data_IF_269598334777
#
_entry.id   IF_269598334777
#
_cell.length_a   1.000
_cell.length_b   1.000
_cell.length_c   1.000
_cell.angle_alpha   90.00
_cell.angle_beta   90.00
_cell.angle_gamma   90.00
#
_symmetry.space_group_name_H-M   'P 1'
#
loop_
_entity.id
_entity.type
_entity.pdbx_description
1 polymer ?
#
# COMPACT_ATOMS: atom_id res chain seq x y z
N UNK A 1 -42.21 -11.90 73.40
CA UNK A 1 -41.41 -12.45 72.36
C UNK A 1 -41.42 -11.77 70.83
N UNK A 2 -40.87 -11.24 70.39
CA UNK A 2 -40.89 -9.85 69.76
C UNK A 2 -40.32 -11.20 68.13
N UNK A 3 -41.20 -10.94 66.98
CA UNK A 3 -40.79 -11.45 65.74
C UNK A 3 -39.98 -10.02 64.78
N UNK A 4 -38.86 -10.69 64.65
CA UNK A 4 -38.21 -9.27 63.51
C UNK A 4 -37.95 -10.03 62.43
N UNK A 5 -38.80 -9.45 61.63
CA UNK A 5 -39.40 -9.78 59.86
C UNK A 5 -37.86 -9.01 59.34
N UNK A 6 -37.00 -9.99 58.54
CA UNK A 6 -36.62 -9.83 57.73
C UNK A 6 -36.81 -9.28 56.19
N UNK A 7 -36.52 -7.72 56.15
CA UNK A 7 -37.25 -7.89 54.65
C UNK A 7 -35.53 -7.84 54.00
N UNK A 8 -35.21 -9.05 53.00
CA UNK A 8 -34.41 -8.62 51.92
C UNK A 8 -34.63 -8.24 50.49
N UNK A 9 -34.60 -6.96 50.35
CA UNK A 9 -34.28 -5.74 49.41
C UNK A 9 -33.14 -6.30 48.28
N UNK A 10 -33.96 -7.26 47.23
CA UNK A 10 -32.74 -7.59 46.04
C UNK A 10 -33.33 -6.55 45.30
N UNK A 11 -31.83 -5.71 44.99
CA UNK A 11 -31.49 -4.86 44.37
C UNK A 11 -31.17 -5.42 43.15
N UNK A 12 -32.17 -5.63 42.35
CA UNK A 12 -31.92 -5.87 40.44
C UNK A 12 -31.12 -4.45 39.47
N UNK A 13 -29.89 -4.97 39.74
CA UNK A 13 -28.77 -4.18 38.92
C UNK A 13 -29.17 -4.16 37.78
N UNK A 14 -30.53 -3.82 37.29
CA UNK A 14 -29.79 -3.94 35.01
C UNK A 14 -29.22 -3.08 34.82
N UNK A 15 -28.09 -3.62 34.29
CA UNK A 15 -27.13 -3.28 33.44
C UNK A 15 -27.64 -3.29 32.20
N UNK A 16 -27.80 -1.67 31.73
CA UNK A 16 -28.20 -1.46 30.55
C UNK A 16 -27.15 -1.18 29.88
N UNK A 17 -26.62 -2.40 29.28
CA UNK A 17 -25.41 -2.90 28.33
C UNK A 17 -26.38 -1.55 26.89
N UNK A 18 -26.08 -0.39 27.03
CA UNK A 18 -26.03 0.08 26.19
C UNK A 18 -25.42 -0.07 24.72
N UNK A 19 -26.35 -0.88 23.72
CA UNK A 19 -25.35 -1.57 22.39
C UNK A 19 -24.66 -0.50 22.20
N UNK A 20 -23.28 -0.42 22.42
CA UNK A 20 -22.31 0.45 21.08
C UNK A 20 -23.05 0.42 20.17
N UNK A 21 -23.16 1.75 19.56
CA UNK A 21 -23.53 1.69 18.20
C UNK A 21 -22.31 1.27 17.33
N UNK A 22 -21.92 0.14 16.86
CA UNK A 22 -21.29 -0.10 15.88
C UNK A 22 -20.63 1.15 14.51
N UNK A 23 -19.36 1.15 14.33
CA UNK A 23 -19.36 2.28 13.25
C UNK A 23 -19.21 1.28 11.84
N UNK A 24 -20.22 1.78 10.83
CA UNK A 24 -20.59 1.14 9.76
C UNK A 24 -19.77 1.47 8.94
N UNK A 25 -18.97 0.29 7.99
CA UNK A 25 -17.55 0.74 6.80
C UNK A 25 -18.19 0.26 5.38
N UNK A 26 -18.79 0.59 4.45
CA UNK A 26 -19.09 0.31 3.28
C UNK A 26 -18.28 0.12 2.22
N UNK A 27 -17.81 -1.19 1.90
CA UNK A 27 -16.94 -1.18 0.86
C UNK A 27 -17.95 -1.34 -0.57
N UNK A 28 -17.42 -0.46 -1.27
CA UNK A 28 -18.07 -0.59 -2.24
C UNK A 28 -17.03 -0.36 -3.75
N UNK A 29 -17.71 -1.32 -4.30
CA UNK A 29 -16.84 -1.61 -5.64
C UNK A 29 -16.95 -2.98 -6.40
N UNK A 30 -16.27 -3.64 -7.11
CA UNK A 30 -16.50 -4.22 -8.51
C UNK A 30 -16.41 -5.82 -8.41
N UNK A 31 -16.29 -6.97 -8.84
CA UNK A 31 -15.69 -8.06 -8.67
C UNK A 31 -14.72 -8.47 -7.64
N UNK A 32 -13.73 -7.12 -7.51
CA UNK A 32 -12.93 -7.75 -6.69
C UNK A 32 -13.25 -7.37 -4.91
N UNK A 33 -13.87 -6.19 -4.99
CA UNK A 33 -15.20 -6.36 -3.61
C UNK A 33 -15.48 -7.15 -3.65
N UNK A 34 -16.47 -8.09 -4.58
CA UNK A 34 -17.09 -8.93 -3.98
C UNK A 34 -16.60 -10.29 -3.66
N UNK A 35 -15.21 -10.22 -4.33
CA UNK A 35 -14.51 -11.46 -4.21
C UNK A 35 -15.31 -12.82 -4.74
N UNK A 36 -14.55 -12.18 -6.22
CA UNK A 36 -15.22 -13.30 -7.64
C UNK A 36 -13.47 -14.15 -7.68
N UNK A 37 -13.59 -15.05 -7.96
CA UNK A 37 -12.78 -15.98 -7.50
C UNK A 37 -12.48 -16.96 -6.66
N UNK A 38 -12.74 -16.34 -5.62
CA UNK A 38 -12.53 -16.48 -3.77
C UNK A 38 -12.74 -17.92 -3.57
N UNK A 39 -12.75 -18.90 -3.11
CA UNK A 39 -13.52 -20.21 -2.51
C UNK A 39 -14.53 -19.92 -1.54
N UNK A 40 -14.87 -19.02 -0.84
CA UNK A 40 -15.82 -17.86 0.31
C UNK A 40 -15.58 -17.20 0.03
N UNK A 41 -16.39 -15.77 -0.75
CA UNK A 41 -16.08 -14.52 -0.70
C UNK A 41 -16.83 -14.16 0.66
N UNK A 42 -17.66 -14.96 1.26
CA UNK A 42 -18.45 -14.86 2.28
C UNK A 42 -16.93 -14.40 3.62
N UNK A 43 -16.12 -14.93 3.46
CA UNK A 43 -14.90 -15.71 4.58
C UNK A 43 -13.82 -14.47 3.88
N UNK A 44 -13.63 -14.66 2.90
CA UNK A 44 -12.32 -14.63 1.92
C UNK A 44 -12.30 -13.48 1.21
N UNK A 45 -13.17 -12.45 1.32
CA UNK A 45 -13.35 -11.54 0.19
C UNK A 45 -12.75 -9.96 1.37
N UNK A 46 -11.82 -8.87 0.48
CA UNK A 46 -10.92 -8.35 1.54
C UNK A 46 -12.23 -7.41 2.42
N UNK A 47 -13.92 -7.33 2.28
CA UNK A 47 -14.10 -6.97 3.41
C UNK A 47 -14.63 -8.05 4.88
N UNK A 48 -14.64 -9.02 4.01
CA UNK A 48 -15.00 -10.07 5.51
C UNK A 48 -13.64 -9.97 6.03
N UNK A 49 -12.52 -10.40 5.44
CA UNK A 49 -11.15 -10.14 6.37
C UNK A 49 -10.60 -8.90 6.95
N UNK A 50 -11.18 -7.68 6.56
CA UNK A 50 -11.64 -6.13 6.96
C UNK A 50 -12.39 -6.62 8.27
N UNK A 51 -13.13 -6.84 8.27
CA UNK A 51 -14.47 -7.05 9.48
C UNK A 51 -13.56 -7.89 10.49
N UNK A 52 -12.56 -8.93 10.16
CA UNK A 52 -12.26 -9.73 11.59
C UNK A 52 -10.99 -9.06 11.99
N UNK A 53 -10.14 -8.13 11.19
CA UNK A 53 -9.21 -6.95 11.65
C UNK A 53 -9.63 -5.75 11.91
N UNK A 54 -10.95 -6.01 12.22
CA UNK A 54 -11.30 -4.15 12.47
C UNK A 54 -12.23 -4.47 13.54
N UNK A 55 -12.65 -5.77 13.84
CA UNK A 55 -13.32 -6.16 15.46
C UNK A 55 -15.10 -6.15 15.15
N UNK A 56 -15.55 -6.75 16.70
CA UNK A 56 -16.82 -6.21 17.10
C UNK A 56 -17.46 -4.44 17.05
N UNK A 57 -16.73 -3.79 17.16
CA UNK A 57 -17.12 -2.15 16.85
C UNK A 57 -17.07 -1.93 15.61
N UNK A 58 -16.79 -2.21 15.10
CA UNK A 58 -17.05 -2.20 13.39
C UNK A 58 -18.13 -3.12 12.84
N UNK A 59 -18.88 -3.03 12.14
CA UNK A 59 -20.20 -3.40 11.00
C UNK A 59 -19.49 -3.13 9.22
N UNK A 60 -19.28 -4.22 8.64
CA UNK A 60 -18.58 -4.08 7.05
C UNK A 60 -19.49 -4.81 6.81
N UNK A 61 -19.97 -4.30 5.82
CA UNK A 61 -20.78 -4.67 4.83
C UNK A 61 -20.61 -4.56 3.34
N UNK A 62 -20.53 -5.47 2.61
CA UNK A 62 -19.34 -6.06 1.05
C UNK A 62 -20.80 -5.44 0.05
N UNK A 63 -20.25 -4.56 -0.51
CA UNK A 63 -21.51 -3.74 -1.93
C UNK A 63 -20.49 -4.01 -3.04
N UNK A 64 -19.71 -5.49 -3.37
CA UNK A 64 -19.32 -5.79 -4.57
C UNK A 64 -20.29 -6.22 -5.46
N UNK A 65 -20.48 -5.78 -6.54
CA UNK A 65 -20.94 -6.25 -8.02
C UNK A 65 -19.96 -6.78 -8.84
N UNK A 66 -19.48 -7.49 -9.19
CA UNK A 66 -18.76 -8.14 -10.41
C UNK A 66 -19.18 -7.85 -11.73
N UNK A 67 -18.23 -7.28 -12.29
CA UNK A 67 -18.20 -6.03 -13.71
C UNK A 67 -19.00 -5.06 -13.59
N UNK A 68 -19.78 -4.68 -12.44
CA UNK A 68 -19.71 -2.97 -12.45
C UNK A 68 -18.43 -2.35 -12.52
N UNK A 69 -18.97 -0.85 -13.73
CA UNK A 69 -18.58 -0.03 -14.08
C UNK A 69 -18.63 1.26 -13.28
N UNK A 70 -17.72 2.09 -13.33
CA UNK A 70 -17.71 3.62 -12.57
C UNK A 70 -18.84 4.43 -13.69
N UNK A 71 -18.34 4.28 -14.89
CA UNK A 71 -18.67 5.42 -15.94
C UNK A 71 -20.33 4.96 -16.34
N UNK A 72 -21.32 5.66 -15.54
CA UNK A 72 -22.61 5.69 -15.94
C UNK A 72 -23.66 5.34 -17.35
N UNK A 73 -22.59 4.98 -18.26
CA UNK A 73 -22.64 4.69 -19.57
C UNK A 73 -22.09 3.61 -19.75
N UNK A 74 -21.55 3.27 -18.77
CA UNK A 74 -20.68 1.97 -19.29
C UNK A 74 -21.04 0.50 -19.24
N UNK A 75 -20.54 -0.71 -19.39
CA UNK A 75 -21.70 -1.92 -20.31
C UNK A 75 -21.92 -2.40 -18.61
N UNK A 76 -21.91 -1.95 -17.27
CA UNK A 76 -22.82 -2.63 -16.47
C UNK A 76 -22.27 -1.54 -15.28
N UNK A 77 -23.34 -0.23 -15.18
CA UNK A 77 -23.20 0.80 -14.26
C UNK A 77 -23.02 0.46 -12.87
N UNK A 78 -22.08 0.46 -12.14
CA UNK A 78 -22.53 0.26 -10.26
C UNK A 78 -23.88 1.05 -9.86
N UNK A 79 -23.91 2.40 -10.54
CA UNK A 79 -25.20 3.28 -9.41
C UNK A 79 -26.31 2.68 -9.84
N UNK A 80 -26.44 1.66 -11.33
CA UNK A 80 -27.37 1.06 -11.88
C UNK A 80 -28.07 -0.62 -10.75
N UNK A 81 -26.91 -0.63 -10.01
CA UNK A 81 -27.53 -2.17 -9.45
C UNK A 81 -28.00 -1.72 -8.12
N UNK A 82 -28.36 -2.96 -8.05
CA UNK A 82 -29.02 -3.08 -6.70
C UNK A 82 -27.86 -3.15 -5.41
N UNK A 83 -26.80 -3.37 -5.67
CA UNK A 83 -25.74 -3.65 -4.55
C UNK A 83 -25.44 -1.97 -4.55
N UNK A 84 -25.71 -0.92 -5.07
CA UNK A 84 -25.30 0.53 -4.66
C UNK A 84 -26.68 0.75 -3.78
N UNK A 85 -27.71 0.27 -4.10
CA UNK A 85 -29.37 0.97 -3.42
C UNK A 85 -29.12 0.53 -2.33
N UNK A 86 -27.95 -1.03 -1.78
CA UNK A 86 -28.36 -1.59 -0.64
C UNK A 86 -26.96 -0.50 0.19
N UNK A 87 -26.09 -0.18 -0.19
CA UNK A 87 -24.76 0.46 0.30
C UNK A 87 -25.73 1.73 0.44
N UNK A 88 -26.13 2.13 -0.27
CA UNK A 88 -26.70 3.73 0.38
C UNK A 88 -27.70 3.37 1.47
N UNK A 89 -28.69 2.84 1.33
CA UNK A 89 -29.89 2.22 2.59
C UNK A 89 -28.87 2.18 4.30
N UNK A 90 -27.92 0.95 4.00
CA UNK A 90 -26.82 0.97 4.62
C UNK A 90 -25.91 2.25 5.58
N UNK A 91 -25.98 3.24 4.94
CA UNK A 91 -25.83 4.63 5.39
C UNK A 91 -24.28 4.63 5.87
N UNK A 92 -23.06 3.81 5.44
CA UNK A 92 -22.08 4.29 6.02
C UNK A 92 -21.42 5.31 6.69
N UNK A 93 -21.00 5.15 7.95
CA UNK A 93 -19.94 5.67 8.39
C UNK A 93 -18.54 6.15 7.90
N UNK A 94 -18.07 4.72 7.23
CA UNK A 94 -16.96 5.42 6.64
C UNK A 94 -17.64 4.61 5.47
N UNK A 95 -16.95 4.92 3.92
CA UNK A 95 -17.18 4.75 2.53
C UNK A 95 -16.14 4.21 1.47
N UNK A 96 -15.58 2.86 1.78
CA UNK A 96 -14.56 2.39 0.87
C UNK A 96 -15.06 2.25 -0.76
N UNK A 97 -14.40 2.68 -1.68
CA UNK A 97 -14.84 2.79 -3.11
C UNK A 97 -13.46 1.83 -3.67
N UNK A 98 -13.50 1.00 -4.66
CA UNK A 98 -12.81 0.45 -5.52
C UNK A 98 -13.30 0.56 -7.13
N UNK A 99 -13.62 0.99 -7.48
CA UNK A 99 -14.55 1.18 -9.03
C UNK A 99 -13.30 1.96 -10.55
N UNK A 100 -13.74 1.54 -10.85
CA UNK A 100 -12.77 1.51 -12.74
C UNK A 100 -11.92 0.72 -13.29
N UNK A 101 -11.77 -0.80 -12.50
CA UNK A 101 -10.92 -1.47 -13.34
C UNK A 101 -11.64 -2.39 -14.40
N UNK A 102 -12.71 -2.42 -14.17
CA UNK A 102 -14.02 -2.81 -15.66
C UNK A 102 -13.87 -1.61 -16.80
N UNK A 103 -13.82 -0.25 -16.01
CA UNK A 103 -13.78 0.74 -17.29
C UNK A 103 -12.66 0.45 -18.48
N UNK A 104 -11.47 -0.27 -17.79
CA UNK A 104 -10.59 -0.35 -19.35
C UNK A 104 -11.02 -0.98 -19.99
N UNK A 105 -12.26 -1.44 -20.38
CA UNK A 105 -13.22 -2.32 -21.44
C UNK A 105 -13.01 -1.50 -22.50
N UNK A 106 -12.87 -2.09 -23.41
CA UNK A 106 -12.80 -1.11 -24.72
C UNK A 106 -13.92 -0.83 -25.10
N UNK A 107 -15.07 -1.50 -24.40
CA UNK A 107 -16.66 -0.90 -24.91
C UNK A 107 -16.56 0.48 -24.04
N UNK A 108 -16.21 0.86 -23.04
CA UNK A 108 -16.41 2.49 -22.00
C UNK A 108 -15.16 3.14 -22.17
N UNK A 109 -13.98 3.05 -21.81
CA UNK A 109 -12.89 4.24 -21.81
C UNK A 109 -12.80 4.69 -23.33
N UNK A 110 -12.48 3.90 -24.21
CA UNK A 110 -12.43 4.99 -25.19
C UNK A 110 -13.36 6.04 -25.84
N UNK A 111 -14.35 4.99 -25.07
CA UNK A 111 -16.18 6.39 -25.52
C UNK A 111 -16.66 7.16 -24.68
N UNK A 112 -16.20 6.63 -23.55
CA UNK A 112 -16.91 7.60 -22.37
C UNK A 112 -16.03 8.07 -21.19
N UNK A 113 -14.59 8.34 -21.23
CA UNK A 113 -13.75 8.52 -20.50
C UNK A 113 -14.18 9.98 -19.97
N UNK A 114 -14.12 10.87 -20.84
CA UNK A 114 -14.99 12.14 -20.72
C UNK A 114 -15.43 12.64 -19.29
N UNK A 115 -16.45 11.72 -18.94
CA UNK A 115 -17.56 11.44 -18.22
C UNK A 115 -17.01 11.06 -16.75
N UNK A 116 -16.04 10.22 -16.75
CA UNK A 116 -15.30 9.45 -15.42
C UNK A 116 -14.89 10.31 -14.25
N UNK A 117 -15.00 11.51 -14.35
CA UNK A 117 -14.63 12.02 -13.04
C UNK A 117 -16.08 12.65 -12.61
N UNK A 118 -16.82 13.33 -13.64
CA UNK A 118 -18.19 13.73 -13.16
C UNK A 118 -19.08 12.96 -12.64
N UNK A 119 -18.87 11.12 -13.28
CA UNK A 119 -19.82 9.99 -12.92
C UNK A 119 -18.94 9.87 -11.15
N UNK A 120 -18.03 9.64 -11.24
CA UNK A 120 -17.27 9.30 -9.60
C UNK A 120 -17.34 10.66 -8.73
N UNK A 121 -17.53 12.26 -8.98
CA UNK A 121 -17.85 12.86 -8.31
C UNK A 121 -19.86 12.60 -7.75
N UNK A 122 -20.54 12.00 -8.69
CA UNK A 122 -22.06 11.50 -8.81
C UNK A 122 -21.83 10.69 -7.51
N UNK A 123 -21.05 9.87 -7.67
CA UNK A 123 -21.15 8.35 -6.70
C UNK A 123 -20.79 8.88 -5.73
N UNK A 124 -19.98 9.83 -4.94
CA UNK A 124 -19.34 10.46 -4.00
C UNK A 124 -20.22 10.92 -3.21
N UNK A 125 -20.61 12.04 -3.84
CA UNK A 125 -22.18 12.73 -3.32
C UNK A 125 -23.52 11.86 -3.24
N UNK A 126 -23.77 10.79 -3.45
CA UNK A 126 -24.81 9.80 -3.23
C UNK A 126 -24.39 9.82 -1.99
N UNK A 127 -23.22 9.29 -1.34
CA UNK A 127 -23.40 8.73 -0.04
C UNK A 127 -23.07 9.76 0.92
N UNK A 128 -22.62 11.28 0.63
CA UNK A 128 -22.47 12.10 0.90
C UNK A 128 -24.18 12.71 1.12
N UNK A 129 -24.79 12.77 0.12
CA UNK A 129 -26.18 12.32 0.84
C UNK A 129 -26.61 11.28 1.63
N UNK A 130 -26.76 10.35 1.93
CA UNK A 130 -26.92 9.22 2.54
C UNK A 130 -26.51 9.80 3.83
N UNK A 131 -25.23 9.67 3.90
CA UNK A 131 -24.56 10.19 5.66
C UNK A 131 -23.83 11.31 5.08
N UNK A 132 -24.44 12.12 5.88
CA UNK A 132 -23.33 14.07 5.46
C UNK A 132 -21.92 13.82 6.39
N UNK A 133 -22.15 12.80 7.30
CA UNK A 133 -20.95 12.67 8.11
C UNK A 133 -19.98 12.00 7.58
N UNK A 134 -20.48 10.94 6.70
CA UNK A 134 -18.99 9.48 6.25
C UNK A 134 -17.80 10.43 5.39
N UNK A 135 -16.97 8.95 6.20
CA UNK A 135 -15.57 9.71 6.05
C UNK A 135 -15.71 8.11 4.33
N UNK A 136 -15.04 9.12 3.40
CA UNK A 136 -15.03 8.24 2.37
C UNK A 136 -13.28 8.02 1.81
N UNK A 137 -13.17 7.27 1.85
CA UNK A 137 -12.07 6.70 1.12
C UNK A 137 -12.20 6.13 -0.38
N UNK A 138 -11.20 6.61 -1.19
CA UNK A 138 -11.45 6.04 -2.81
C UNK A 138 -10.14 5.49 -2.92
N UNK A 139 -10.16 4.45 -3.60
CA UNK A 139 -8.93 3.16 -3.95
C UNK A 139 -8.30 3.72 -5.38
N UNK A 140 -6.85 3.88 -5.63
CA UNK A 140 -5.89 3.56 -6.18
C UNK A 140 -6.79 2.19 -6.52
N UNK A 141 -6.93 2.05 -8.11
CA UNK A 141 -7.13 0.30 -8.65
C UNK A 141 -5.74 -0.96 -8.65
N UNK A 142 -6.15 -1.65 -7.92
CA UNK A 142 -5.43 -2.99 -8.27
C UNK A 142 -4.49 -2.92 -9.30
N UNK A 143 -3.66 -3.38 -9.38
CA UNK A 143 -2.88 -3.53 -10.65
C UNK A 143 -3.47 -5.15 -11.43
N UNK A 144 -3.19 -4.78 -13.08
CA UNK A 144 -3.72 -5.58 -14.14
C UNK A 144 -2.10 -6.01 -13.97
N UNK A 145 -2.22 -7.50 -13.97
CA UNK A 145 -1.09 -8.49 -14.18
C UNK A 145 -0.70 -8.22 -15.99
N UNK A 146 0.73 -8.48 -16.58
CA UNK A 146 0.84 -8.46 -17.88
C UNK A 146 0.55 -9.43 -18.68
N UNK A 147 -0.18 -10.66 -18.13
CA UNK A 147 -0.45 -11.31 -18.61
C UNK A 147 -2.42 -11.85 -19.13
N UNK A 148 -3.09 -10.24 -18.98
CA UNK A 148 -4.09 -10.08 -18.86
C UNK A 148 -4.17 -10.26 -20.73
N UNK A 149 -5.37 -10.82 -21.56
CA UNK A 149 -5.29 -10.84 -23.03
C UNK A 149 -5.47 -9.74 -23.83
N UNK A 150 -5.75 -8.55 -23.13
CA UNK A 150 -5.88 -7.26 -23.75
C UNK A 150 -5.21 -6.12 -22.88
N UNK A 151 -3.72 -6.63 -22.31
CA UNK A 151 -3.08 -5.45 -21.25
C UNK A 151 -1.92 -4.56 -22.66
N UNK A 152 -1.76 -5.09 -23.56
CA UNK A 152 -1.11 -4.41 -24.46
C UNK A 152 -1.79 -3.80 -25.85
N UNK A 153 -3.01 -4.13 -26.36
CA UNK A 153 -4.28 -3.69 -26.49
C UNK A 153 -5.20 -2.68 -26.13
N UNK A 154 -4.91 -1.81 -25.14
CA UNK A 154 -5.21 -0.60 -24.26
C UNK A 154 -5.43 -0.45 -23.20
N UNK A 155 -5.48 -1.93 -22.34
CA UNK A 155 -5.86 -2.03 -20.83
C UNK A 155 -4.92 -1.31 -20.13
N UNK A 156 -3.79 -1.65 -20.37
CA UNK A 156 -2.38 -1.30 -19.35
C UNK A 156 -2.57 0.60 -19.71
N UNK A 157 -2.59 1.47 -20.50
CA UNK A 157 -2.60 2.63 -20.93
C UNK A 157 -3.84 3.30 -20.16
N UNK A 158 -5.32 2.69 -20.47
CA UNK A 158 -6.19 3.12 -19.58
C UNK A 158 -6.42 2.94 -18.39
N UNK A 159 -6.17 1.81 -18.18
CA UNK A 159 -5.86 1.72 -16.45
C UNK A 159 -4.97 2.92 -15.86
N UNK A 160 -3.47 3.24 -16.72
CA UNK A 160 -2.69 4.67 -16.32
C UNK A 160 -3.36 5.67 -16.32
N UNK A 161 -4.73 5.62 -17.02
CA UNK A 161 -5.64 7.16 -17.07
C UNK A 161 -6.24 7.25 -15.87
N UNK A 162 -6.92 6.08 -15.83
CA UNK A 162 -7.95 5.88 -14.95
C UNK A 162 -7.55 6.38 -13.15
N UNK A 163 -5.75 5.77 -12.79
CA UNK A 163 -5.33 5.67 -11.93
C UNK A 163 -5.10 7.38 -11.30
N UNK A 164 -4.92 7.92 -12.75
CA UNK A 164 -4.78 9.63 -12.62
C UNK A 164 -5.79 10.23 -11.99
N UNK A 165 -6.75 9.52 -12.77
CA UNK A 165 -8.57 10.51 -12.80
C UNK A 165 -8.59 10.29 -11.20
N UNK A 166 -8.33 9.21 -10.52
CA UNK A 166 -8.95 9.03 -9.28
C UNK A 166 -8.20 9.62 -8.98
N UNK A 167 -6.75 9.50 -8.44
CA UNK A 167 -5.71 10.75 -7.91
C UNK A 167 -6.53 12.03 -7.82
N UNK A 168 -6.70 12.51 -9.01
CA UNK A 168 -7.44 14.13 -9.43
C UNK A 168 -7.93 14.26 -8.65
N UNK A 169 -9.63 13.14 -8.59
CA UNK A 169 -10.74 13.16 -7.83
C UNK A 169 -10.28 13.54 -6.37
N UNK A 170 -9.52 12.21 -5.76
CA UNK A 170 -9.31 12.25 -4.25
C UNK A 170 -9.33 13.61 -3.86
N UNK A 171 -8.15 14.43 -4.48
CA UNK A 171 -7.62 15.78 -4.00
C UNK A 171 -8.86 16.59 -4.65
N UNK A 172 -9.70 16.87 -5.48
CA UNK A 172 -10.57 17.67 -6.39
C UNK A 172 -11.36 17.56 -4.79
N UNK A 173 -12.24 16.44 -4.31
CA UNK A 173 -13.43 16.09 -3.80
C UNK A 173 -12.77 16.37 -1.76
N UNK A 174 -12.08 16.27 -1.83
CA UNK A 174 -11.39 16.61 -0.37
C UNK A 174 -11.54 14.93 0.52
N UNK A 175 -11.82 14.06 -0.50
CA UNK A 175 -11.71 12.67 -0.13
C UNK A 175 -10.44 11.97 0.11
N UNK A 176 -10.19 10.80 1.48
CA UNK A 176 -8.89 10.45 1.52
C UNK A 176 -8.22 9.38 0.12
N UNK A 177 -7.41 9.36 -0.29
CA UNK A 177 -7.35 8.72 -1.37
C UNK A 177 -6.09 7.06 -0.26
N UNK A 178 -6.28 5.80 -0.71
CA UNK A 178 -5.39 4.54 -0.25
C UNK A 178 -5.04 4.58 -1.89
N UNK A 179 -3.99 3.44 -1.81
CA UNK A 179 -3.28 2.91 -2.41
C UNK A 179 -3.51 1.12 -2.51
N UNK A 180 -4.05 0.76 -3.84
CA UNK A 180 -4.18 -0.70 -4.18
C UNK A 180 -3.18 -1.51 -4.73
N UNK A 181 -2.71 -0.59 -5.94
CA UNK A 181 -1.59 -0.89 -6.59
C UNK A 181 -0.55 -1.45 -5.74
N UNK A 182 0.70 -0.28 -5.33
CA UNK A 182 1.53 -0.92 -4.54
C UNK A 182 1.81 -1.91 -3.73
N UNK A 183 1.50 -2.56 -2.98
CA UNK A 183 0.78 -3.67 -2.39
C UNK A 183 0.84 -4.29 -2.97
N UNK A 184 0.08 -4.42 -3.70
CA UNK A 184 -0.05 -5.75 -4.60
C UNK A 184 0.89 -5.84 -6.19
N UNK A 185 1.44 -4.85 -6.52
CA UNK A 185 2.12 -4.73 -7.95
C UNK A 185 3.27 -5.75 -7.85
N UNK A 186 3.66 -6.46 -6.41
CA UNK A 186 5.45 -6.49 -6.53
C UNK A 186 5.17 -8.01 -6.39
N UNK A 187 4.03 -8.23 -6.57
CA UNK A 187 3.36 -10.20 -6.39
C UNK A 187 2.44 -10.33 -7.65
N UNK A 188 2.19 -10.60 -8.43
CA UNK A 188 1.61 -10.76 -9.75
C UNK A 188 1.09 -12.20 -9.70
N UNK A 189 1.71 -13.45 -8.89
CA UNK A 189 1.38 -14.29 -8.58
C UNK A 189 0.23 -14.32 -7.61
N UNK A 190 -0.33 -13.36 -7.10
CA UNK A 190 -1.42 -13.07 -6.16
C UNK A 190 -2.72 -12.73 -7.13
N UNK A 191 -2.88 -12.60 -8.60
CA UNK A 191 -3.10 -12.34 -9.77
C UNK A 191 -3.88 -13.34 -10.63
N UNK A 192 -4.05 -14.53 -10.00
CA UNK A 192 -4.43 -15.80 -10.97
C UNK A 192 -4.61 -15.69 -12.01
N UNK A 193 -6.24 -14.65 -12.10
CA UNK A 193 -6.27 -14.60 -13.73
C UNK A 193 -6.14 -13.35 -14.34
N UNK A 194 -4.73 -12.60 -13.72
CA UNK A 194 -4.47 -11.18 -13.92
C UNK A 194 -4.92 -10.03 -13.12
N UNK A 195 -6.00 -10.41 -12.78
CA UNK A 195 -6.83 -9.62 -12.33
C UNK A 195 -7.77 -9.22 -10.98
N UNK A 196 -7.71 -10.80 -10.56
CA UNK A 196 -8.48 -11.00 -9.31
C UNK A 196 -7.71 -11.37 -8.12
N UNK A 197 -7.43 -10.86 -7.14
CA UNK A 197 -6.40 -11.11 -6.18
C UNK A 197 -6.89 -12.92 -5.59
N UNK A 198 -6.33 -13.72 -5.30
CA UNK A 198 -6.43 -14.88 -4.26
C UNK A 198 -6.94 -14.24 -2.77
N UNK A 199 -7.40 -15.47 -2.21
CA UNK A 199 -6.84 -15.05 -0.37
C UNK A 199 -5.78 -14.78 0.11
N UNK A 200 -5.22 -14.28 -0.53
CA UNK A 200 -3.67 -13.80 0.30
C UNK A 200 -3.77 -12.33 0.08
N UNK A 201 -4.11 -11.71 -1.49
CA UNK A 201 -4.15 -10.90 -2.22
C UNK A 201 -5.19 -10.17 -1.43
N UNK A 202 -6.44 -10.89 -1.40
CA UNK A 202 -7.55 -10.19 -0.82
C UNK A 202 -7.17 -9.72 1.07
N UNK A 203 -6.61 -10.65 1.55
CA UNK A 203 -5.75 -10.32 2.70
C UNK A 203 -4.85 -8.96 2.76
N UNK A 204 -4.45 -8.77 2.06
CA UNK A 204 -3.37 -7.66 1.58
C UNK A 204 -4.14 -6.56 1.65
N UNK A 205 -5.08 -6.59 0.74
CA UNK A 205 -6.55 -5.47 0.55
C UNK A 205 -7.02 -5.26 1.79
N UNK A 206 -7.56 -5.81 2.53
CA UNK A 206 -8.19 -5.89 3.85
C UNK A 206 -7.38 -5.16 4.95
N UNK A 207 -6.10 -5.35 5.14
CA UNK A 207 -4.72 -4.60 5.40
C UNK A 207 -4.73 -3.53 5.46
N UNK A 208 -4.63 -3.11 4.06
CA UNK A 208 -4.42 -1.46 3.64
C UNK A 208 -5.63 -0.86 3.77
N UNK A 209 -6.94 -1.10 3.81
CA UNK A 209 -8.54 -0.43 4.22
C UNK A 209 -8.05 -0.56 5.67
N UNK A 210 -7.83 -1.37 6.64
CA UNK A 210 -7.66 -1.39 7.93
C UNK A 210 -6.63 -0.13 8.57
N UNK A 211 -5.42 -0.16 7.76
CA UNK A 211 -4.46 0.74 8.24
C UNK A 211 -5.36 2.79 7.80
N UNK A 212 -5.72 2.52 6.39
CA UNK A 212 -6.63 3.98 5.98
C UNK A 212 -8.08 4.10 7.17
N UNK A 213 -8.41 3.29 8.03
CA UNK A 213 -9.02 3.22 8.86
C UNK A 213 -9.04 3.37 10.16
N UNK A 214 -7.93 2.74 10.47
CA UNK A 214 -7.64 3.14 11.64
C UNK A 214 -6.26 3.95 11.85
N UNK A 215 -5.59 4.21 11.09
CA UNK A 215 -4.17 4.99 10.91
C UNK A 215 -3.02 4.25 11.30
N UNK A 216 -3.43 2.82 11.70
CA UNK A 216 -2.21 1.80 11.85
C UNK A 216 -1.34 0.96 11.24
N UNK A 217 -0.41 1.74 10.49
CA UNK A 217 0.44 1.71 9.58
C UNK A 217 1.56 0.37 9.93
N UNK A 218 1.21 -0.41 11.19
CA UNK A 218 2.38 -1.54 12.15
C UNK A 218 3.33 -0.32 12.40
N UNK A 219 3.88 0.63 12.45
CA UNK A 219 4.43 1.52 13.07
C UNK A 219 5.71 1.81 12.22
N UNK A 220 7.03 1.75 12.77
CA UNK A 220 8.23 3.11 11.98
C UNK A 220 8.70 1.38 10.86
N UNK A 221 8.60 2.04 9.84
CA UNK A 221 9.09 1.45 8.73
C UNK A 221 10.24 2.39 8.15
N UNK A 222 11.48 1.82 7.56
CA UNK A 222 11.99 2.12 6.15
C UNK A 222 12.29 1.38 5.22
N UNK A 223 12.83 2.09 3.66
CA UNK A 223 13.20 1.18 2.96
C UNK A 223 14.25 0.28 3.01
N UNK A 224 14.38 -0.70 2.49
CA UNK A 224 15.44 -1.92 2.53
C UNK A 224 16.60 -1.35 2.21
N UNK A 225 17.01 0.02 2.17
CA UNK A 225 18.08 0.76 1.19
C UNK A 225 18.27 1.55 2.74
N UNK A 226 18.28 1.20 3.85
CA UNK A 226 18.61 1.40 4.97
C UNK A 226 18.97 0.44 6.09
N UNK A 227 20.28 0.34 5.90
CA UNK A 227 21.01 -0.88 6.59
C UNK A 227 22.50 -0.41 6.99
N UNK A 228 23.05 -1.18 8.07
CA UNK A 228 24.59 -0.73 8.72
C UNK A 228 25.22 -0.83 7.02
N UNK A 229 26.46 -0.05 7.41
CA UNK A 229 27.44 0.31 6.22
C UNK A 229 27.02 0.90 5.06
N UNK A 230 25.44 1.48 5.22
CA UNK A 230 24.93 2.90 3.92
C UNK A 230 25.91 3.54 4.20
N UNK A 231 25.67 4.35 2.69
CA UNK A 231 26.64 5.57 2.78
C UNK A 231 25.15 6.55 1.99
N UNK A 232 25.39 7.61 2.49
CA UNK A 232 24.71 8.80 2.42
C UNK A 232 25.22 9.95 1.28
N UNK A 233 24.55 10.17 0.55
CA UNK A 233 24.85 11.38 -0.20
C UNK A 233 25.19 12.51 0.66
N UNK A 234 26.66 13.08 0.26
CA UNK A 234 27.28 13.94 0.95
C UNK A 234 26.96 15.30 0.21
N UNK A 235 26.83 16.74 1.16
CA UNK A 235 26.98 18.05 -0.11
C UNK A 235 25.84 18.62 -0.18
N UNK A 236 24.46 17.88 0.27
CA UNK A 236 23.30 18.45 -0.40
C UNK A 236 22.52 18.07 0.85
N UNK A 237 21.52 18.78 1.05
CA UNK A 237 20.20 18.20 1.90
C UNK A 237 19.61 16.84 2.11
N UNK A 238 19.55 15.71 2.49
CA UNK A 238 18.82 14.77 2.03
C UNK A 238 17.79 14.07 3.01
N UNK A 239 16.64 14.27 2.28
CA UNK A 239 15.46 13.65 2.96
C UNK A 239 15.78 12.04 3.49
N UNK A 240 14.90 11.87 4.75
CA UNK A 240 15.16 10.48 5.06
C UNK A 240 13.79 10.67 5.40
N UNK A 241 13.32 9.55 4.29
CA UNK A 241 11.99 8.80 4.80
C UNK A 241 11.24 7.71 4.92
N UNK A 242 9.71 7.27 5.28
CA UNK A 242 9.34 6.05 5.80
C UNK A 242 7.94 6.14 6.03
N UNK A 243 7.76 5.24 6.77
CA UNK A 243 6.22 4.80 7.28
C UNK A 243 6.38 4.65 8.82
N UNK A 244 5.41 5.62 9.33
CA UNK A 244 5.09 5.38 11.01
C UNK A 244 3.64 5.43 10.72
N UNK A 245 2.53 5.35 12.38
CA UNK A 245 1.38 5.39 12.32
C UNK A 245 1.02 6.73 12.31
N UNK A 246 -0.42 6.85 11.82
CA UNK A 246 -0.70 8.29 11.38
C UNK A 246 -0.63 9.27 12.35
N UNK A 247 -0.25 10.14 12.29
CA UNK A 247 0.05 11.01 13.02
C UNK A 247 1.42 11.33 14.29
N UNK A 248 1.78 10.00 14.08
CA UNK A 248 3.19 9.95 14.95
C UNK A 248 4.39 10.82 14.78
N UNK A 249 4.67 10.86 16.00
CA UNK A 249 6.09 12.14 15.95
C UNK A 249 7.09 11.09 15.36
N UNK A 250 7.90 11.22 14.66
CA UNK A 250 8.93 10.77 14.02
C UNK A 250 10.27 11.34 14.32
N UNK A 251 11.57 10.67 14.91
CA UNK A 251 12.81 11.55 15.05
C UNK A 251 13.90 11.20 14.26
N UNK A 252 14.45 11.69 13.45
CA UNK A 252 15.36 11.64 13.16
C UNK A 252 16.84 11.76 13.58
N UNK A 253 18.03 11.44 13.97
CA UNK A 253 18.96 11.79 14.52
C UNK A 253 20.01 11.20 13.75
N UNK A 254 20.96 12.21 13.32
CA UNK A 254 22.45 11.83 12.83
C UNK A 254 23.65 12.97 12.99
N UNK A 255 25.00 12.45 12.87
CA UNK A 255 25.79 13.18 13.51
C UNK A 255 25.21 14.12 14.85
N UNK A 256 25.07 15.66 15.02
CA UNK A 256 24.79 16.88 15.78
C UNK A 256 23.36 17.17 15.39
N UNK A 257 22.79 16.33 14.67
CA UNK A 257 21.21 16.77 13.52
C UNK A 257 19.75 15.97 14.61
N UNK A 258 19.63 16.46 14.90
CA UNK A 258 17.66 16.03 15.80
C UNK A 258 17.25 16.86 14.95
N UNK A 259 16.50 15.94 14.14
CA UNK A 259 15.28 16.78 13.76
C UNK A 259 13.65 16.08 13.52
N UNK A 260 12.76 16.11 13.20
CA UNK A 260 11.43 16.13 13.84
C UNK A 260 10.38 15.87 12.61
N UNK A 261 9.46 15.04 12.40
CA UNK A 261 8.28 15.28 11.40
C UNK A 261 7.05 14.46 12.01
N UNK A 262 5.90 14.82 11.75
CA UNK A 262 5.03 13.87 11.71
C UNK A 262 4.30 13.51 10.74
N UNK A 263 4.20 11.94 11.26
CA UNK A 263 3.25 11.03 9.87
C UNK A 263 2.01 11.47 9.35
N UNK A 264 2.23 11.59 7.75
CA UNK A 264 0.56 12.06 7.68
C UNK A 264 -0.54 10.97 7.80
N UNK A 265 -1.41 11.47 7.43
CA UNK A 265 -2.56 10.27 7.35
C UNK A 265 -2.41 8.90 7.17
N UNK A 266 -1.81 9.27 5.51
CA UNK A 266 -1.32 7.71 4.82
C UNK A 266 0.26 7.35 5.38
N UNK A 267 0.65 7.53 6.58
CA UNK A 267 1.71 7.16 7.28
C UNK A 267 3.15 7.47 7.22
N UNK A 268 3.20 8.54 6.09
CA UNK A 268 4.24 8.87 5.39
C UNK A 268 4.88 9.88 5.91
N UNK A 269 6.30 9.80 6.23
CA UNK A 269 7.10 10.89 7.06
C UNK A 269 8.39 11.51 6.05
N UNK A 270 8.63 12.29 6.36
CA UNK A 270 10.23 12.75 5.66
C UNK A 270 10.91 13.90 6.36
N UNK A 271 12.10 13.46 6.56
CA UNK A 271 13.29 14.43 7.13
C UNK A 271 13.94 15.05 6.27
N UNK A 272 14.34 16.39 6.26
CA UNK A 272 15.37 16.78 5.25
C UNK A 272 16.56 17.25 6.38
N UNK A 273 17.76 16.11 6.33
CA UNK A 273 18.32 16.58 7.47
C UNK A 273 19.17 17.55 6.23
N UNK A 274 20.53 18.49 7.31
CA UNK A 274 21.40 19.08 6.27
C UNK A 274 22.18 18.35 5.49
N UNK A 275 23.18 19.21 4.96
CA UNK A 275 24.08 18.75 4.27
C UNK A 275 25.19 17.84 5.66
N UNK A 276 25.89 16.61 5.20
CA UNK A 276 26.70 15.97 5.84
C UNK A 276 28.15 16.32 5.32
N UNK A 277 29.35 16.48 6.06
CA UNK A 277 30.52 16.24 5.95
C UNK A 277 30.76 15.13 5.43
N UNK A 278 31.69 14.93 4.25
CA UNK A 278 32.21 13.80 3.80
C UNK A 278 33.11 13.37 4.75
N UNK A 279 33.16 11.77 4.56
CA UNK A 279 33.49 10.89 5.73
C UNK A 279 32.38 10.21 6.48
N UNK A 280 33.19 9.64 7.86
CA UNK A 280 32.38 8.81 8.86
C UNK A 280 33.28 7.84 9.77
N UNK A 281 32.77 6.75 10.46
CA UNK A 281 31.46 6.85 10.37
C UNK A 281 30.32 7.65 11.22
N UNK A 282 29.34 7.82 10.55
CA UNK A 282 27.99 7.82 11.37
C UNK A 282 27.60 6.79 11.99
N UNK A 283 26.54 7.27 12.94
CA UNK A 283 25.39 6.56 12.96
C UNK A 283 23.95 7.09 12.95
N UNK A 284 22.77 6.60 12.37
CA UNK A 284 22.00 7.18 11.95
C UNK A 284 20.61 6.64 12.94
N UNK A 285 19.73 7.20 13.65
CA UNK A 285 18.51 6.73 14.62
C UNK A 285 17.69 7.73 14.36
N UNK A 286 16.72 6.46 13.87
CA UNK A 286 15.18 6.64 13.19
C UNK A 286 13.98 6.00 14.82
N UNK A 287 13.71 7.03 15.37
CA UNK A 287 12.62 6.89 16.43
C UNK A 287 11.23 6.99 16.07
N UNK A 288 9.80 6.47 16.45
CA UNK A 288 8.61 6.77 16.28
C UNK A 288 8.06 5.53 17.66
N UNK A 289 7.12 6.81 18.39
CA UNK A 289 6.73 5.93 19.40
C UNK A 289 7.57 5.11 20.39
N UNK A 290 7.37 3.60 20.47
CA UNK A 290 8.51 2.78 21.29
C UNK A 290 9.44 2.15 20.45
N UNK A 291 8.87 2.59 19.01
CA UNK A 291 9.76 1.62 18.27
C UNK A 291 11.51 2.78 17.71
N UNK A 292 12.43 2.36 17.88
CA UNK A 292 13.77 2.27 17.25
C UNK A 292 14.58 1.59 16.23
N UNK A 293 15.10 1.97 15.11
CA UNK A 293 15.93 1.39 14.40
C UNK A 293 17.37 2.70 14.41
N UNK A 294 18.43 1.82 14.70
CA UNK A 294 19.14 2.55 14.67
C UNK A 294 20.74 1.87 13.42
N UNK A 295 21.49 2.49 12.73
CA UNK A 295 22.24 2.22 11.13
C UNK A 295 23.42 2.68 11.49
N UNK A 296 24.12 1.74 12.05
CA UNK A 296 25.60 1.79 12.01
C UNK A 296 26.51 2.16 11.38
N UNK A 297 27.94 2.04 11.39
CA UNK A 297 29.09 2.46 9.94
C UNK A 297 28.54 3.34 9.07
N UNK A 298 27.64 4.45 9.05
CA UNK A 298 27.30 4.92 7.72
C UNK A 298 28.59 5.98 7.73
N UNK A 299 28.49 5.86 6.24
CA UNK A 299 29.64 7.01 5.56
C UNK A 299 28.42 7.70 5.10
N UNK A 300 29.39 9.33 4.88
CA UNK A 300 28.46 10.43 3.69
C UNK A 300 29.71 10.52 2.88
N UNK A 301 29.23 10.32 1.72
CA UNK A 301 30.19 10.27 0.36
C UNK A 301 29.67 10.09 -1.05
N UNK A 302 29.70 10.21 -1.71
CA UNK A 302 29.91 10.11 -3.30
C UNK A 302 28.71 8.74 -3.30
N UNK A 303 27.54 8.84 -3.71
CA UNK A 303 26.16 7.56 -4.02
C UNK A 303 25.97 7.37 -5.86
N UNK A 304 26.83 6.35 -6.43
CA UNK A 304 26.79 6.04 -7.71
C UNK A 304 25.87 4.97 -7.81
N UNK A 305 24.82 5.00 -8.78
CA UNK A 305 23.81 4.58 -9.51
C UNK A 305 24.20 3.54 -10.89
N UNK A 306 25.09 2.37 -10.72
CA UNK A 306 25.99 1.62 -11.72
C UNK A 306 24.60 0.98 -12.06
N UNK A 307 24.00 1.05 -13.55
CA UNK A 307 22.99 0.48 -14.31
C UNK A 307 23.78 0.14 -15.64
N UNK A 308 23.00 -0.81 -15.72
CA UNK A 308 23.15 -1.51 -17.37
C UNK A 308 22.91 -3.00 -17.42
N UNK A 309 23.61 -3.84 -18.67
CA UNK A 309 23.40 -4.86 -19.00
C UNK A 309 24.67 -5.83 -18.46
N UNK A 310 24.85 -7.03 -19.24
CA UNK A 310 25.83 -7.95 -18.98
C UNK A 310 27.70 -7.62 -18.86
N UNK A 311 27.75 -6.18 -18.96
CA UNK A 311 29.09 -5.27 -18.76
C UNK A 311 29.11 -4.26 -17.63
N UNK A 312 27.83 -4.29 -16.64
CA UNK A 312 27.69 -3.86 -15.34
C UNK A 312 28.07 -4.82 -14.74
N UNK A 313 27.53 -6.23 -14.86
CA UNK A 313 27.67 -7.33 -14.32
C UNK A 313 29.25 -7.43 -13.89
N UNK A 314 30.57 -7.25 -14.58
CA UNK A 314 31.40 -7.72 -15.09
C UNK A 314 32.13 -7.68 -13.13
N UNK A 315 32.40 -8.76 -12.82
CA UNK A 315 32.98 -8.61 -11.54
C UNK A 315 34.61 -8.86 -12.04
N UNK A 316 35.42 -8.24 -11.25
CA UNK A 316 37.09 -8.17 -11.12
C UNK A 316 37.58 -9.26 -11.42
N UNK A 317 36.95 -10.46 -10.79
CA UNK A 317 37.49 -11.68 -10.94
C UNK A 317 37.71 -12.18 -12.85
N UNK A 318 37.04 -11.36 -13.24
CA UNK A 318 37.49 -12.13 -14.77
C UNK A 318 37.82 -10.49 -15.72
N UNK A 319 38.94 -9.86 -14.86
CA UNK A 319 39.29 -8.98 -15.36
C UNK A 319 40.93 -9.60 -15.74
N UNK A 320 41.74 -9.13 -16.85
CA UNK A 320 42.77 -9.62 -17.33
C UNK A 320 44.01 -9.36 -15.86
N UNK A 321 43.74 -8.39 -14.93
CA UNK A 321 44.78 -7.59 -13.92
C UNK A 321 44.28 -8.25 -12.84
N UNK A 322 42.96 -9.50 -12.59
CA UNK A 322 42.39 -9.85 -11.18
C UNK A 322 43.22 -10.21 -10.47
N UNK A 323 44.65 -10.96 -10.98
CA UNK A 323 45.60 -11.60 -9.82
C UNK A 323 46.77 -10.99 -9.38
N UNK A 324 46.44 -9.88 -9.90
CA UNK A 324 47.36 -8.30 -9.10
C UNK A 324 46.28 -7.46 -8.42
N UNK A 325 45.28 -7.30 -8.98
CA UNK A 325 44.19 -6.17 -8.52
C UNK A 325 43.59 -6.58 -7.20
N UNK A 326 42.96 -7.91 -7.05
CA UNK A 326 41.66 -8.57 -5.99
C UNK A 326 42.97 -8.42 -4.81
N UNK A 327 43.75 -8.74 -4.42
CA UNK A 327 44.53 -8.65 -3.03
C UNK A 327 45.01 -7.40 -2.39
N UNK A 328 44.05 -6.51 -3.47
CA UNK A 328 44.25 -4.59 -3.56
C UNK A 328 43.02 -3.95 -3.07
N UNK A 329 41.75 -4.74 -3.51
CA UNK A 329 40.86 -4.56 -3.65
C UNK A 329 39.76 -4.21 -2.70
N UNK A 330 40.59 -4.19 -1.78
CA UNK A 330 39.77 -4.42 0.18
C UNK A 330 39.87 -2.74 0.12
N UNK A 331 38.71 -2.44 0.81
CA UNK A 331 38.80 -0.89 0.37
C UNK A 331 37.41 -0.61 1.58
N UNK A 332 37.69 0.12 2.83
CA UNK A 332 36.74 0.55 4.10
C UNK A 332 35.96 1.57 3.82
N UNK A 333 36.27 2.48 2.60
CA UNK A 333 35.53 3.83 2.02
C UNK A 333 34.85 3.33 1.07
N UNK A 334 34.67 2.35 0.61
CA UNK A 334 34.00 1.90 -0.68
C UNK A 334 32.66 0.72 0.01
N UNK A 335 31.71 1.03 -0.28
CA UNK A 335 30.15 0.01 -0.15
C UNK A 335 29.50 -0.14 -1.36
N UNK A 336 29.02 -1.28 -0.91
CA UNK A 336 28.55 -2.17 -2.31
C UNK A 336 26.88 -2.49 -1.94
N UNK A 337 25.85 -1.84 -3.14
CA UNK A 337 24.75 -2.64 -2.12
C UNK A 337 24.35 -3.09 -3.97
N UNK A 338 24.52 -4.05 -3.59
CA UNK A 338 24.33 -5.18 -5.22
C UNK A 338 22.78 -5.70 -4.73
N UNK A 339 22.24 -4.81 -5.86
CA UNK A 339 20.28 -5.49 -6.16
C UNK A 339 20.32 -6.33 -7.45
N UNK A 340 20.62 -7.30 -6.72
CA UNK A 340 20.77 -8.85 -7.40
C UNK A 340 19.33 -9.04 -8.49
N UNK A 341 19.39 -8.50 -9.22
CA UNK A 341 18.16 -9.56 -10.58
C UNK A 341 18.31 -10.87 -10.06
N UNK A 342 16.70 -11.59 -9.75
CA UNK A 342 16.77 -12.57 -9.61
C UNK A 342 16.81 -13.24 -10.77
N UNK A 343 16.56 -12.57 -11.95
CA UNK A 343 16.48 -13.46 -13.39
C UNK A 343 17.62 -13.01 -13.85
N UNK A 344 18.00 -13.76 -14.80
CA UNK A 344 18.60 -13.27 -15.75
C UNK A 344 17.68 -13.74 -17.75
N UNK A 345 17.38 -12.65 -17.75
CA UNK A 345 16.51 -12.55 -19.08
C UNK A 345 16.99 -13.41 -20.25
N UNK A 346 18.34 -13.21 -20.21
CA UNK A 346 19.06 -13.40 -21.16
C UNK A 346 18.58 -15.42 -21.69
N UNK A 347 18.75 -16.17 -20.77
CA UNK A 347 18.65 -17.82 -21.01
C UNK A 347 16.93 -18.21 -20.18
N UNK A 348 16.06 -17.42 -20.77
CA UNK A 348 14.93 -17.84 -20.47
C UNK A 348 13.71 -17.31 -21.95
N UNK A 349 13.41 -18.42 -22.29
CA UNK A 349 11.76 -18.01 -22.81
C UNK A 349 10.86 -17.71 -21.99
N UNK A 350 10.06 -16.91 -22.88
CA UNK A 350 8.80 -15.97 -21.98
C UNK A 350 8.09 -16.43 -21.66
N UNK A 351 8.04 -17.75 -21.19
CA UNK A 351 6.74 -18.28 -20.19
C UNK A 351 6.07 -17.63 -19.34
N UNK A 352 4.89 -17.74 -18.96
CA UNK A 352 4.25 -16.86 -17.72
C UNK A 352 4.29 -17.25 -16.72
N UNK A 353 4.92 -18.60 -16.45
CA UNK A 353 5.57 -18.48 -15.40
C UNK A 353 6.78 -17.90 -14.76
N UNK A 354 7.51 -17.76 -15.39
CA UNK A 354 8.36 -17.19 -15.24
C UNK A 354 8.53 -15.75 -15.11
N UNK A 355 7.49 -15.08 -15.76
CA UNK A 355 7.09 -13.54 -15.49
C UNK A 355 6.77 -13.46 -14.28
N UNK A 356 5.63 -14.17 -13.74
CA UNK A 356 5.40 -14.25 -12.50
C UNK A 356 6.04 -14.32 -11.52
N UNK A 357 7.38 -14.99 -11.89
CA UNK A 357 8.29 -15.14 -10.87
C UNK A 357 9.14 -13.99 -10.91
N UNK A 358 9.18 -13.01 -12.22
CA UNK A 358 9.85 -12.01 -11.99
C UNK A 358 9.52 -11.39 -10.90
N UNK A 359 10.26 -10.60 -10.12
CA UNK A 359 10.05 -9.68 -9.09
C UNK A 359 9.79 -8.67 -9.64
N UNK A 360 8.63 -8.18 -9.63
CA UNK A 360 8.63 -6.63 -10.11
C UNK A 360 8.70 -6.16 -8.46
N UNK A 361 9.87 -5.02 -8.57
CA UNK A 361 10.35 -3.76 -7.46
C UNK A 361 10.84 -5.20 -5.92
N UNK A 362 11.28 -6.20 -6.38
CA UNK A 362 11.58 -7.02 -4.86
C UNK A 362 13.52 -7.10 -4.88
N UNK A 363 13.60 -6.28 -6.03
CA UNK A 363 15.68 -6.18 -6.33
C UNK A 363 16.42 -5.35 -4.91
N UNK A 364 15.48 -5.12 -4.20
CA UNK A 364 16.08 -4.83 -2.58
C UNK A 364 16.45 -5.73 -1.62
N UNK A 365 15.19 -6.74 -1.78
CA UNK A 365 14.62 -7.78 -0.86
C UNK A 365 16.00 -8.92 -0.10
N UNK A 366 16.30 -9.24 0.38
CA UNK A 366 17.85 -9.61 0.89
C UNK A 366 18.71 -9.02 1.01
N UNK A 367 19.58 -7.97 0.58
CA UNK A 367 20.20 -7.51 0.02
C UNK A 367 20.55 -6.10 1.38
N UNK A 368 21.74 -6.18 1.57
CA UNK A 368 22.37 -5.07 2.28
C UNK A 368 23.51 -4.42 1.64
N UNK A 369 23.87 -3.20 2.62
CA UNK A 369 25.06 -2.40 2.51
C UNK A 369 26.56 -3.13 2.63
N UNK A 370 27.05 -3.44 2.13
CA UNK A 370 28.18 -4.35 2.05
C UNK A 370 29.82 -3.62 2.17
N UNK A 371 30.77 -3.49 2.90
CA UNK A 371 32.42 -3.27 3.09
C UNK A 371 32.74 -3.90 1.26
N UNK A 372 33.65 -3.43 0.94
CA UNK A 372 34.12 -3.69 -0.44
C UNK A 372 35.60 -4.24 0.27
N UNK A 373 35.85 -5.94 0.28
CA UNK A 373 36.52 -6.78 0.57
C UNK A 373 37.16 -7.85 -0.37
#
# INVERSE_FOLDING_TARGET
MKKILFLSLFLMVCTILSAQKRVKVACVGNSITYGYTLPNPATDSYPSQLQQLLGETYEVGNFGKSGATLLNKGHRPYMQQEEFKKAIAFAGDIVVIHLGINDTDPRDWPNYRDSFVKDYLALIDSFRVANPKCHIIIARLTPIADRHPRFESGTRDWHGEIQQSIETIAKYAGVQLMDFHEPLYPYPYLLPDAVHPNVEGAGILAKTVYSAITGDFGGLHLSELYTDNMVLQHGEPLAIRGKANAGEKVTVSIAKQKLTAKAASNGDWAVTIQPLKAGGPYTLTVSAGKQKQTFNNVLAGEVWLCSGQSNMEFYLSWSKTAKRDIPQAANDQIRLFDMKARWRTDAVEWDTSVLDSLNHLQYYKDTEWTVCS
#
